data_IF_097581580674
#
_entry.id   IF_097581580674
#
_cell.length_a   1.000
_cell.length_b   1.000
_cell.length_c   1.000
_cell.angle_alpha   90.00
_cell.angle_beta   90.00
_cell.angle_gamma   90.00
#
_symmetry.space_group_name_H-M   'P 1'
#
loop_
_entity.id
_entity.type
_entity.pdbx_description
1 polymer ?
#
# COMPACT_ATOMS: atom_id res chain seq x y z
N UNK A 1 -16.02 -39.72 52.36
CA UNK A 1 -17.28 -38.77 52.78
C UNK A 1 -16.32 -37.63 52.64
N UNK A 2 -16.49 -36.52 51.90
CA UNK A 2 -17.61 -35.47 52.23
C UNK A 2 -17.17 -34.88 53.91
N UNK A 3 -17.31 -33.70 53.73
CA UNK A 3 -17.30 -32.40 52.70
C UNK A 3 -17.33 -30.97 53.71
N UNK A 4 -16.25 -30.29 52.56
CA UNK A 4 -16.08 -29.09 53.76
C UNK A 4 -16.74 -27.89 52.04
N UNK A 5 -17.83 -27.55 51.94
CA UNK A 5 -17.98 -26.63 50.67
C UNK A 5 -18.46 -25.46 51.08
N UNK A 6 -18.18 -25.10 52.30
CA UNK A 6 -18.79 -24.00 52.81
C UNK A 6 -17.90 -22.81 52.73
N UNK A 7 -16.69 -22.98 52.11
CA UNK A 7 -15.78 -21.94 51.29
C UNK A 7 -16.38 -21.10 49.44
N UNK A 8 -17.59 -21.51 49.21
CA UNK A 8 -17.60 -20.94 48.19
C UNK A 8 -18.95 -20.29 47.94
N UNK A 9 -19.51 -19.73 49.12
CA UNK A 9 -20.55 -19.13 49.25
C UNK A 9 -20.14 -17.49 50.05
N UNK A 10 -19.64 -16.52 49.56
CA UNK A 10 -19.88 -15.05 49.86
C UNK A 10 -19.49 -14.28 48.26
N UNK A 11 -20.71 -14.01 48.55
CA UNK A 11 -21.61 -13.00 47.45
C UNK A 11 -20.28 -12.13 46.55
N UNK A 12 -19.94 -12.57 45.26
CA UNK A 12 -19.06 -11.73 44.64
C UNK A 12 -19.55 -9.90 44.22
N UNK A 13 -20.48 -9.74 45.00
CA UNK A 13 -20.75 -8.05 45.32
C UNK A 13 -20.46 -7.52 46.34
N UNK A 14 -19.77 -8.31 47.45
CA UNK A 14 -19.60 -7.90 48.55
C UNK A 14 -18.06 -7.81 49.29
N UNK A 15 -17.18 -7.99 47.92
CA UNK A 15 -15.93 -7.96 48.13
C UNK A 15 -15.00 -7.05 47.21
N UNK A 16 -15.65 -6.05 46.34
CA UNK A 16 -15.87 -5.33 45.30
C UNK A 16 -16.20 -3.76 45.27
N UNK A 17 -16.76 -4.22 46.79
CA UNK A 17 -16.89 -2.01 46.99
C UNK A 17 -16.10 -1.32 48.10
N UNK A 18 -14.83 -1.74 48.16
CA UNK A 18 -13.30 -1.54 48.85
C UNK A 18 -12.32 -1.46 47.95
N UNK A 19 -11.69 -1.11 47.14
CA UNK A 19 -10.32 -0.43 46.34
C UNK A 19 -11.08 -0.40 45.17
N UNK A 20 -11.97 0.74 44.08
CA UNK A 20 -11.32 1.62 43.09
C UNK A 20 -9.58 2.48 43.77
N UNK A 21 -9.29 1.92 43.18
CA UNK A 21 -7.99 3.37 44.08
C UNK A 21 -8.21 4.67 42.70
N UNK A 22 -8.62 5.80 44.06
CA UNK A 22 -8.31 7.06 42.37
C UNK A 22 -7.10 6.99 41.64
N UNK A 23 -6.23 6.47 41.91
CA UNK A 23 -5.18 6.42 41.39
C UNK A 23 -5.30 6.03 39.97
N UNK A 24 -6.22 5.57 39.39
CA UNK A 24 -6.34 5.14 37.91
C UNK A 24 -6.64 6.00 36.92
N UNK A 25 -7.62 7.24 37.54
CA UNK A 25 -8.25 8.39 36.68
C UNK A 25 -7.17 9.12 36.25
N UNK A 26 -5.88 9.32 36.63
CA UNK A 26 -4.59 9.97 36.13
C UNK A 26 -3.41 9.66 36.08
N UNK A 27 -3.63 8.18 35.48
CA UNK A 27 -1.66 7.56 34.97
C UNK A 27 -1.53 8.54 33.79
N UNK A 28 -0.87 9.37 33.99
CA UNK A 28 -0.47 10.13 33.32
C UNK A 28 0.84 9.09 32.64
N UNK A 29 0.84 8.88 31.33
CA UNK A 29 1.63 8.11 30.05
C UNK A 29 3.22 8.12 30.34
N UNK A 30 3.89 7.62 30.61
CA UNK A 30 5.32 8.58 30.63
C UNK A 30 5.68 8.95 29.58
N UNK A 31 6.09 10.41 29.71
CA UNK A 31 6.79 11.67 28.64
C UNK A 31 7.60 10.53 27.28
N UNK A 32 7.93 9.65 27.29
CA UNK A 32 8.85 9.13 26.69
C UNK A 32 7.87 8.35 25.12
N UNK A 33 6.35 7.53 25.61
CA UNK A 33 6.18 7.18 24.71
C UNK A 33 4.87 8.15 24.05
N UNK A 34 4.49 9.65 24.75
CA UNK A 34 3.77 10.61 24.03
C UNK A 34 5.08 11.44 22.82
N UNK A 35 6.41 11.39 23.35
CA UNK A 35 7.28 12.21 22.40
C UNK A 35 7.32 10.73 20.67
N UNK A 36 7.70 9.74 21.26
CA UNK A 36 7.95 8.73 19.75
C UNK A 36 6.89 8.94 19.37
N UNK A 37 5.22 8.32 20.26
CA UNK A 37 3.87 8.56 19.11
C UNK A 37 4.18 10.27 17.95
N UNK A 38 4.32 11.47 18.60
CA UNK A 38 4.80 12.97 18.05
C UNK A 38 5.01 13.14 16.77
N UNK A 39 7.00 12.00 17.11
CA UNK A 39 7.80 11.81 15.90
C UNK A 39 7.28 10.72 14.66
N UNK A 40 6.50 9.91 15.49
CA UNK A 40 6.14 8.74 14.40
C UNK A 40 5.32 9.60 13.24
N UNK A 41 4.13 10.29 14.12
CA UNK A 41 2.65 10.85 13.76
C UNK A 41 3.79 11.61 12.66
N UNK A 42 4.55 12.66 13.02
CA UNK A 42 5.66 13.74 12.04
C UNK A 42 5.98 13.08 10.82
N UNK A 43 6.36 11.99 10.98
CA UNK A 43 7.28 11.18 10.12
C UNK A 43 6.63 10.86 9.29
N UNK A 44 4.89 10.22 9.44
CA UNK A 44 4.04 9.75 8.53
C UNK A 44 3.85 11.02 7.54
N UNK A 45 3.19 11.86 8.41
CA UNK A 45 3.15 13.08 7.71
C UNK A 45 3.91 13.75 6.27
N UNK A 46 5.35 13.59 6.93
CA UNK A 46 6.20 14.42 6.19
C UNK A 46 6.27 13.11 4.86
N UNK A 47 5.94 11.68 5.17
CA UNK A 47 6.32 10.85 4.18
C UNK A 47 4.60 11.14 3.12
N UNK A 48 3.84 11.25 3.66
CA UNK A 48 2.45 11.37 2.95
C UNK A 48 2.74 12.47 1.67
N UNK A 49 2.79 13.72 2.91
CA UNK A 49 3.41 15.03 1.59
C UNK A 49 4.40 14.98 0.42
N UNK A 50 5.44 14.14 0.73
CA UNK A 50 6.42 13.81 -0.14
C UNK A 50 5.53 12.83 -1.56
N UNK A 51 4.99 11.78 -0.79
CA UNK A 51 4.65 11.11 -1.80
C UNK A 51 3.13 11.95 -2.70
N UNK A 52 2.44 12.66 -2.04
CA UNK A 52 1.66 13.93 -2.88
C UNK A 52 2.22 14.75 -3.56
N UNK A 53 3.57 15.25 -3.15
CA UNK A 53 4.07 16.01 -4.17
C UNK A 53 5.05 15.26 -5.43
N UNK A 54 5.20 14.32 -5.11
CA UNK A 54 5.97 13.36 -6.04
C UNK A 54 4.61 12.94 -7.34
N UNK A 55 3.56 12.51 -6.79
CA UNK A 55 2.32 12.12 -7.79
C UNK A 55 2.13 13.39 -8.40
N UNK A 56 2.02 14.45 -7.95
CA UNK A 56 1.67 15.58 -8.23
C UNK A 56 2.14 16.19 -9.48
N UNK A 57 3.61 16.00 -9.09
CA UNK A 57 4.88 16.19 -10.13
C UNK A 57 4.38 15.10 -11.62
N UNK A 58 4.61 14.01 -11.13
CA UNK A 58 3.91 12.56 -12.21
C UNK A 58 3.39 13.42 -12.69
N UNK A 59 1.91 13.65 -12.43
CA UNK A 59 1.25 14.28 -13.24
C UNK A 59 1.03 15.12 -14.21
N UNK A 60 1.98 16.30 -13.98
CA UNK A 60 1.87 17.79 -14.92
C UNK A 60 2.90 17.24 -15.95
N UNK A 61 3.65 16.00 -16.14
CA UNK A 61 4.46 15.64 -17.31
C UNK A 61 3.55 15.08 -18.27
N UNK A 62 4.74 14.58 -19.35
CA UNK A 62 3.70 13.99 -20.45
C UNK A 62 3.73 12.76 -20.43
N UNK A 63 2.54 12.34 -21.22
CA UNK A 63 1.62 10.76 -20.48
C UNK A 63 3.00 9.72 -21.27
N UNK A 64 3.90 9.97 -21.90
CA UNK A 64 5.00 9.07 -22.20
C UNK A 64 6.03 9.02 -21.11
N UNK A 65 5.96 10.00 -20.52
CA UNK A 65 6.59 10.27 -19.16
C UNK A 65 6.24 9.33 -17.80
N UNK A 66 5.15 8.75 -18.03
CA UNK A 66 4.25 7.93 -17.36
C UNK A 66 4.81 6.68 -17.15
N UNK A 67 4.05 6.27 -18.59
CA UNK A 67 4.67 5.17 -19.35
C UNK A 67 5.95 4.67 -18.73
N UNK A 68 7.33 5.76 -18.66
CA UNK A 68 8.60 5.51 -18.64
C UNK A 68 8.38 5.09 -17.02
N UNK A 69 7.90 5.69 -16.42
CA UNK A 69 7.72 5.82 -14.67
C UNK A 69 7.28 4.29 -14.44
N UNK A 70 6.10 3.61 -14.46
CA UNK A 70 5.65 2.56 -14.62
C UNK A 70 6.37 1.38 -15.13
N UNK A 71 7.09 1.52 -16.02
CA UNK A 71 8.13 0.20 -16.68
C UNK A 71 9.26 0.23 -15.56
N UNK A 72 9.86 1.21 -15.35
CA UNK A 72 11.15 1.37 -14.24
C UNK A 72 10.65 0.94 -12.84
N UNK A 73 9.96 1.23 -12.29
CA UNK A 73 8.90 0.98 -11.17
C UNK A 73 9.12 -1.02 -11.12
N UNK A 74 8.53 -1.08 -12.27
CA UNK A 74 8.27 -2.74 -11.92
C UNK A 74 9.87 -3.38 -12.86
N UNK A 75 10.76 -3.16 -13.35
CA UNK A 75 11.93 -3.17 -13.52
C UNK A 75 12.60 -3.30 -12.17
N UNK A 76 12.36 -2.02 -11.27
CA UNK A 76 13.08 -2.08 -9.93
C UNK A 76 12.25 -2.82 -8.93
N UNK A 77 11.30 -3.48 -9.12
CA UNK A 77 10.81 -4.27 -8.11
C UNK A 77 11.03 -6.01 -8.63
N UNK A 78 11.83 -5.68 -9.83
CA UNK A 78 12.84 -7.33 -10.54
C UNK A 78 11.49 -8.02 -10.93
N UNK A 79 10.72 -6.93 -11.97
CA UNK A 79 9.61 -7.78 -13.03
C UNK A 79 10.80 -7.30 -14.56
N UNK A 80 11.26 -8.09 -15.16
CA UNK A 80 12.08 -8.21 -15.91
C UNK A 80 13.49 -8.87 -16.13
N UNK A 81 13.61 -9.65 -15.08
CA UNK A 81 15.22 -10.30 -14.75
C UNK A 81 16.10 -9.27 -14.48
N UNK A 82 17.29 -9.45 -14.19
CA UNK A 82 18.68 -9.16 -14.37
C UNK A 82 19.25 -7.91 -15.29
N UNK A 83 18.14 -7.80 -16.51
CA UNK A 83 18.86 -7.25 -17.70
C UNK A 83 17.92 -5.71 -18.17
N UNK A 84 18.20 -4.78 -18.11
CA UNK A 84 17.50 -3.60 -18.54
C UNK A 84 17.00 -4.14 -19.89
N UNK A 85 17.96 -5.01 -20.71
CA UNK A 85 17.82 -4.64 -22.06
C UNK A 85 16.32 -5.43 -22.14
N UNK A 86 15.62 -6.29 -21.30
CA UNK A 86 14.43 -7.53 -21.29
C UNK A 86 13.20 -6.89 -21.71
N UNK A 87 13.48 -5.11 -21.03
CA UNK A 87 12.10 -4.19 -21.31
C UNK A 87 11.83 -3.42 -22.18
N UNK A 88 11.35 -4.12 -23.40
CA UNK A 88 10.98 -3.42 -24.36
C UNK A 88 9.62 -2.50 -24.55
N UNK A 89 10.25 -0.91 -24.66
CA UNK A 89 9.34 -0.02 -24.78
C UNK A 89 8.64 -0.19 -25.71
N UNK A 90 7.53 -1.01 -25.91
CA UNK A 90 6.73 -1.08 -27.65
C UNK A 90 6.05 0.24 -27.60
N UNK A 91 6.74 1.50 -28.17
CA UNK A 91 6.19 2.78 -28.36
C UNK A 91 5.74 2.93 -30.26
N UNK A 92 5.02 2.16 -30.51
CA UNK A 92 4.21 2.87 -31.34
C UNK A 92 2.93 3.17 -31.37
N UNK A 93 2.66 4.00 -30.58
CA UNK A 93 1.13 4.62 -31.01
C UNK A 93 0.68 4.72 -32.24
N UNK A 94 -0.58 4.02 -32.02
CA UNK A 94 -1.58 3.69 -32.99
C UNK A 94 -2.90 3.28 -33.64
N UNK A 95 -3.17 2.07 -32.24
CA UNK A 95 -3.85 0.52 -32.25
C UNK A 95 -4.40 0.30 -31.33
N UNK A 96 -4.43 0.73 -29.72
CA UNK A 96 -5.19 0.53 -28.43
C UNK A 96 -4.93 -0.22 -27.63
N UNK A 97 -3.79 0.29 -26.95
CA UNK A 97 -3.62 -0.18 -25.09
C UNK A 97 -2.51 -0.69 -24.87
N UNK A 98 -1.06 -1.38 -25.88
CA UNK A 98 -0.10 -1.69 -25.18
C UNK A 98 0.96 -0.52 -25.10
N UNK A 99 1.50 0.00 -24.05
CA UNK A 99 2.22 0.49 -23.17
C UNK A 99 3.44 0.37 -23.30
N UNK A 100 3.57 -1.10 -22.56
CA UNK A 100 5.15 -1.53 -22.73
C UNK A 100 5.09 -3.40 -22.54
N UNK A 101 6.22 -4.06 -23.12
CA UNK A 101 6.26 -5.30 -22.73
C UNK A 101 7.23 -5.69 -21.81
N UNK A 102 7.68 -6.57 -21.24
CA UNK A 102 8.58 -6.88 -20.31
C UNK A 102 8.55 -8.48 -20.17
N UNK A 103 9.91 -8.90 -20.89
CA UNK A 103 9.84 -10.31 -20.64
C UNK A 103 10.53 -10.88 -19.40
N UNK A 104 10.30 -11.75 -18.88
CA UNK A 104 10.14 -12.40 -17.33
C UNK A 104 11.57 -13.26 -17.56
N UNK A 105 11.81 -14.34 -18.26
CA UNK A 105 12.59 -15.08 -18.93
C UNK A 105 13.87 -14.34 -19.86
N UNK A 106 15.20 -15.28 -19.76
CA UNK A 106 15.74 -14.78 -20.79
C UNK A 106 15.58 -15.07 -22.41
N UNK A 107 14.57 -16.07 -22.40
CA UNK A 107 14.20 -16.56 -24.06
C UNK A 107 13.31 -15.44 -24.54
N UNK A 108 12.62 -14.90 -23.33
CA UNK A 108 11.47 -13.65 -24.11
C UNK A 108 10.05 -14.59 -24.29
N UNK A 109 9.92 -15.93 -23.96
CA UNK A 109 8.72 -16.20 -24.14
C UNK A 109 7.99 -15.85 -23.42
N UNK A 110 7.91 -15.69 -21.39
CA UNK A 110 7.05 -15.49 -20.88
C UNK A 110 7.14 -13.56 -20.84
N UNK A 111 6.27 -13.27 -21.28
CA UNK A 111 5.73 -11.54 -21.13
C UNK A 111 5.29 -11.17 -20.44
N UNK A 112 5.36 -9.94 -19.99
CA UNK A 112 4.08 -9.26 -18.97
C UNK A 112 4.08 -7.94 -20.52
N UNK A 113 2.56 -7.86 -20.36
CA UNK A 113 2.39 -6.71 -21.34
C UNK A 113 1.57 -5.64 -20.30
N UNK A 114 1.84 -4.11 -20.52
CA UNK A 114 1.38 -3.25 -19.61
C UNK A 114 0.97 -2.25 -20.61
N UNK A 115 -0.06 -1.73 -19.91
CA UNK A 115 -0.79 -0.24 -20.38
C UNK A 115 -0.74 0.55 -18.69
N UNK A 116 -0.41 2.05 -19.38
CA UNK A 116 0.05 2.89 -18.18
C UNK A 116 -1.14 3.96 -18.49
N UNK A 117 -2.24 3.87 -17.75
CA UNK A 117 -3.08 4.69 -17.69
C UNK A 117 -3.10 5.99 -16.69
N UNK A 118 -2.87 7.22 -16.78
CA UNK A 118 -2.60 8.38 -15.73
C UNK A 118 -4.12 9.06 -15.99
N UNK A 119 -4.94 8.74 -15.22
CA UNK A 119 -6.43 9.31 -14.97
C UNK A 119 -6.36 10.21 -13.16
N UNK A 120 -7.10 10.91 -13.82
CA UNK A 120 -7.34 11.94 -12.57
C UNK A 120 -7.35 11.27 -11.33
N UNK A 121 -6.89 12.17 -9.89
CA UNK A 121 -7.62 11.38 -8.84
C UNK A 121 -8.87 10.96 -8.52
N UNK A 122 -8.68 10.30 -7.89
CA UNK A 122 -10.08 9.66 -7.52
C UNK A 122 -10.73 8.81 -8.51
N UNK A 123 -10.31 9.36 -9.78
CA UNK A 123 -10.74 8.14 -10.93
C UNK A 123 -10.45 6.39 -10.98
N UNK A 124 -11.35 5.93 -10.79
CA UNK A 124 -11.42 3.80 -11.27
C UNK A 124 -11.31 3.93 -12.67
N UNK A 125 -9.91 3.10 -12.72
CA UNK A 125 -10.14 2.23 -14.39
C UNK A 125 -11.16 1.84 -14.31
N UNK A 126 -11.90 2.44 -16.05
CA UNK A 126 -12.83 2.05 -16.83
C UNK A 126 -12.63 0.44 -16.72
N UNK A 127 -14.08 -0.23 -16.94
CA UNK A 127 -13.77 -1.70 -17.49
C UNK A 127 -13.86 -1.66 -18.86
N UNK A 128 -13.80 -0.63 -19.63
CA UNK A 128 -13.86 -0.33 -21.34
C UNK A 128 -12.32 -0.85 -21.19
N UNK A 129 -11.47 0.29 -20.31
CA UNK A 129 -10.05 0.75 -20.85
C UNK A 129 -9.32 -0.84 -20.75
N UNK A 130 -9.66 -2.14 -19.55
CA UNK A 130 -9.35 -3.45 -19.34
C UNK A 130 -9.81 -4.19 -21.02
N UNK A 131 -10.78 -3.93 -21.30
CA UNK A 131 -11.39 -4.65 -22.20
C UNK A 131 -10.79 -4.38 -23.33
N UNK A 132 -10.39 -3.26 -23.07
CA UNK A 132 -10.03 -2.78 -24.62
C UNK A 132 -8.43 -2.74 -24.66
N UNK A 133 -7.64 -2.99 -23.44
CA UNK A 133 -6.61 -3.77 -23.61
C UNK A 133 -6.37 -4.98 -23.37
N UNK A 134 -7.60 -6.16 -23.28
CA UNK A 134 -7.40 -7.24 -23.43
C UNK A 134 -7.53 -7.80 -24.83
N UNK A 135 -8.49 -6.71 -25.90
CA UNK A 135 -8.72 -7.01 -27.12
C UNK A 135 -7.20 -6.99 -28.07
N UNK A 136 -6.39 -5.85 -27.59
CA UNK A 136 -5.20 -5.24 -28.19
C UNK A 136 -4.24 -6.52 -28.02
N UNK A 137 -4.66 -7.58 -27.38
CA UNK A 137 -3.69 -8.49 -27.44
C UNK A 137 -4.19 -9.67 -27.93
N UNK A 138 -4.68 -9.90 -28.48
CA UNK A 138 -5.48 -10.83 -29.87
C UNK A 138 -4.93 -10.33 -31.15
#
# INVERSE_FOLDING_TARGET
MITDYHRLMVPWHQQYEMAEPAAARNARLPDGDQHEREMAAAHERRQHRLVDDILARIHVHEPAFFETIVIDVLLAMGYGGRTRELARRLGRSGDGGVDGVIAIDALGLDQIYLQAKRLKPDTVVPVSDVRDFVGSLD
#
